data_IF_870131721236
#
_entry.id   IF_870131721236
#
_cell.length_a   1.000
_cell.length_b   1.000
_cell.length_c   1.000
_cell.angle_alpha   90.00
_cell.angle_beta   90.00
_cell.angle_gamma   90.00
#
_symmetry.space_group_name_H-M   'P 1'
#
loop_
_entity.id
_entity.type
_entity.pdbx_description
1 polymer ?
#
# COMPACT_ATOMS: atom_id res chain seq x y z
N UNK A 1 -7.13 -20.17 -40.92
CA UNK A 1 -8.32 -19.18 -40.47
C UNK A 1 -9.24 -20.16 -39.55
N UNK A 2 -8.96 -21.51 -38.86
CA UNK A 2 -10.24 -22.06 -37.91
C UNK A 2 -9.43 -21.38 -36.60
N UNK A 3 -7.89 -22.04 -36.21
CA UNK A 3 -7.38 -21.54 -35.32
C UNK A 3 -7.40 -19.72 -34.90
N UNK A 4 -7.65 -18.77 -36.01
CA UNK A 4 -7.42 -17.51 -35.59
C UNK A 4 -9.09 -17.35 -34.80
N UNK A 5 -10.25 -18.09 -35.47
CA UNK A 5 -12.02 -17.99 -35.04
C UNK A 5 -11.44 -18.94 -33.40
N UNK A 6 -10.74 -19.89 -33.51
CA UNK A 6 -11.02 -20.32 -32.23
C UNK A 6 -10.02 -19.67 -30.60
N UNK A 7 -9.23 -18.99 -31.18
CA UNK A 7 -8.34 -18.24 -30.15
C UNK A 7 -9.17 -17.05 -30.09
N UNK A 8 -9.84 -16.56 -30.85
CA UNK A 8 -10.69 -15.42 -30.70
C UNK A 8 -12.11 -15.64 -29.62
N UNK A 9 -12.45 -16.69 -29.64
CA UNK A 9 -13.30 -17.57 -28.98
C UNK A 9 -12.59 -17.77 -27.68
N UNK A 10 -11.75 -18.06 -27.35
CA UNK A 10 -11.44 -18.56 -26.51
C UNK A 10 -11.05 -17.12 -25.36
N UNK A 11 -10.06 -16.45 -25.84
CA UNK A 11 -10.33 -14.77 -25.46
C UNK A 11 -11.61 -14.17 -25.50
N UNK A 12 -12.54 -14.30 -25.94
CA UNK A 12 -13.52 -13.47 -25.33
C UNK A 12 -14.06 -14.61 -24.26
N UNK A 13 -14.13 -15.71 -24.39
CA UNK A 13 -14.79 -16.83 -23.07
C UNK A 13 -13.99 -15.99 -21.25
N UNK A 14 -12.56 -15.94 -21.55
CA UNK A 14 -11.49 -15.57 -20.47
C UNK A 14 -12.17 -14.12 -20.04
N UNK A 15 -12.76 -13.48 -20.73
CA UNK A 15 -13.19 -11.86 -20.59
C UNK A 15 -14.11 -12.07 -19.76
N UNK A 16 -15.09 -12.50 -20.13
CA UNK A 16 -16.27 -12.87 -19.78
C UNK A 16 -16.27 -13.33 -18.53
N UNK A 17 -15.60 -14.87 -18.11
CA UNK A 17 -15.09 -15.47 -16.90
C UNK A 17 -14.67 -14.65 -16.00
N UNK A 18 -13.78 -13.83 -16.69
CA UNK A 18 -12.69 -12.69 -15.55
C UNK A 18 -14.22 -11.33 -15.08
N UNK A 19 -14.80 -11.09 -16.18
CA UNK A 19 -15.93 -9.78 -15.70
C UNK A 19 -16.74 -10.52 -14.64
N UNK A 20 -17.47 -11.62 -14.82
CA UNK A 20 -18.73 -12.12 -14.05
C UNK A 20 -17.97 -12.76 -12.89
N UNK A 21 -16.66 -13.07 -12.86
CA UNK A 21 -16.23 -13.87 -11.30
C UNK A 21 -15.30 -12.93 -10.48
N UNK A 22 -14.77 -11.85 -11.16
CA UNK A 22 -14.88 -10.58 -10.40
C UNK A 22 -15.80 -10.14 -9.77
N UNK A 23 -17.12 -9.87 -10.30
CA UNK A 23 -18.30 -9.22 -9.54
C UNK A 23 -18.54 -10.23 -8.48
N UNK A 24 -18.70 -11.10 -9.00
CA UNK A 24 -19.02 -12.20 -7.73
C UNK A 24 -18.01 -12.71 -6.57
N UNK A 25 -17.02 -12.76 -6.96
CA UNK A 25 -15.90 -13.05 -5.71
C UNK A 25 -15.78 -11.26 -5.46
N UNK A 26 -16.08 -9.81 -5.15
CA UNK A 26 -15.95 -8.91 -4.74
C UNK A 26 -17.25 -9.05 -4.20
N UNK A 27 -18.59 -9.10 -4.38
CA UNK A 27 -19.37 -9.04 -3.68
C UNK A 27 -19.70 -10.20 -2.19
N UNK A 28 -18.29 -11.13 -2.40
CA UNK A 28 -17.97 -11.98 -1.10
C UNK A 28 -16.92 -11.61 -0.50
N UNK A 29 -16.13 -10.83 -1.22
CA UNK A 29 -15.34 -10.70 -0.39
C UNK A 29 -14.95 -9.27 0.57
N UNK A 30 -15.27 -8.42 -0.50
CA UNK A 30 -15.69 -6.59 0.10
C UNK A 30 -16.23 -6.97 1.65
N UNK A 31 -17.46 -7.20 2.25
CA UNK A 31 -18.43 -7.82 3.20
C UNK A 31 -17.35 -8.47 4.61
N UNK A 32 -16.72 -9.19 3.94
CA UNK A 32 -15.55 -10.06 4.71
C UNK A 32 -14.40 -9.21 4.93
N UNK A 33 -14.00 -8.35 4.47
CA UNK A 33 -12.57 -7.70 4.21
C UNK A 33 -13.40 -6.59 5.31
N UNK A 34 -14.24 -5.92 5.40
CA UNK A 34 -14.79 -4.74 5.99
C UNK A 34 -14.87 -5.04 7.27
N UNK A 35 -15.82 -6.43 7.94
CA UNK A 35 -15.50 -6.58 9.30
C UNK A 35 -14.50 -7.16 9.70
N UNK A 36 -13.33 -7.48 9.45
CA UNK A 36 -12.21 -7.49 9.50
C UNK A 36 -11.26 -6.51 9.89
N UNK A 37 -11.52 -5.60 8.98
CA UNK A 37 -10.83 -3.81 9.04
C UNK A 37 -12.04 -3.13 10.12
N UNK A 38 -12.92 -3.60 10.35
CA UNK A 38 -13.81 -2.92 11.76
C UNK A 38 -12.96 -3.36 12.93
N UNK A 39 -12.53 -4.72 12.80
CA UNK A 39 -11.49 -5.44 14.11
C UNK A 39 -10.18 -4.40 14.29
N UNK A 40 -9.43 -4.80 13.15
CA UNK A 40 -8.32 -4.11 13.27
C UNK A 40 -8.29 -2.13 13.64
N UNK A 41 -9.54 -1.49 13.74
CA UNK A 41 -9.08 -0.67 14.03
C UNK A 41 -9.37 -0.29 15.64
N UNK A 42 -10.05 -1.37 16.08
CA UNK A 42 -9.38 -1.09 17.66
C UNK A 42 -7.99 -1.26 18.24
N UNK A 43 -8.06 -0.21 18.84
CA UNK A 43 -7.05 -0.33 19.82
C UNK A 43 -6.83 -0.29 21.07
N UNK A 44 -5.40 -0.25 21.70
CA UNK A 44 -5.21 -0.27 23.11
C UNK A 44 -4.36 0.65 23.55
N UNK A 45 -4.39 1.53 24.58
CA UNK A 45 -3.56 2.43 24.51
C UNK A 45 -2.72 2.21 26.14
N UNK A 46 -1.26 2.31 25.95
CA UNK A 46 -0.36 2.05 27.38
C UNK A 46 0.40 3.53 27.32
N UNK A 47 0.69 3.33 28.68
CA UNK A 47 1.05 5.16 29.18
C UNK A 47 2.88 4.34 29.74
N UNK A 48 3.74 5.02 29.12
CA UNK A 48 4.91 4.63 29.85
C UNK A 48 5.28 5.11 31.48
N UNK A 49 5.47 3.84 32.03
CA UNK A 49 5.31 4.26 33.72
C UNK A 49 6.89 4.48 34.23
N UNK A 50 7.78 3.27 33.69
CA UNK A 50 9.08 3.53 33.77
C UNK A 50 9.88 3.42 32.41
N UNK A 51 11.25 3.88 32.34
CA UNK A 51 11.86 3.55 31.07
C UNK A 51 12.01 2.15 30.46
N UNK A 52 11.58 0.71 30.49
CA UNK A 52 11.38 -0.34 30.60
C UNK A 52 9.76 -0.93 30.66
N UNK A 53 8.99 0.02 31.63
CA UNK A 53 7.59 -0.16 31.34
C UNK A 53 6.51 0.60 30.87
N UNK A 54 5.62 -0.56 30.57
CA UNK A 54 4.33 0.71 29.95
C UNK A 54 3.26 -0.17 30.35
N UNK A 55 2.01 0.40 30.99
CA UNK A 55 1.02 0.23 32.29
C UNK A 55 0.06 0.58 30.90
N UNK A 56 -0.97 -0.58 30.52
CA UNK A 56 -2.29 -0.79 29.79
C UNK A 56 -3.30 0.17 30.52
N UNK A 57 -3.91 0.10 29.84
CA UNK A 57 -5.34 0.98 30.54
C UNK A 57 -5.95 -0.04 31.50
N UNK A 58 -5.91 -1.49 31.11
CA UNK A 58 -6.62 -2.82 31.86
C UNK A 58 -5.38 -3.07 33.20
N UNK A 59 -4.32 -2.31 33.15
CA UNK A 59 -3.15 -2.43 34.04
C UNK A 59 -2.33 -3.61 33.53
N UNK A 60 -2.73 -4.52 32.57
CA UNK A 60 -1.60 -5.10 32.26
C UNK A 60 0.00 -4.38 31.85
N UNK A 61 0.89 -4.97 32.01
CA UNK A 61 2.29 -4.76 32.08
C UNK A 61 3.18 -5.05 30.30
N UNK A 62 3.41 -4.56 29.81
CA UNK A 62 4.23 -4.51 28.37
C UNK A 62 5.54 -4.37 29.28
N UNK A 63 6.88 -5.30 28.52
CA UNK A 63 7.74 -5.02 29.21
C UNK A 63 8.94 -4.27 27.56
N UNK A 64 9.97 -3.68 28.32
CA UNK A 64 10.79 -3.11 26.89
C UNK A 64 11.76 -3.50 26.79
N UNK A 65 11.89 -4.73 25.99
CA UNK A 65 13.33 -5.46 26.09
C UNK A 65 14.63 -4.50 24.99
N UNK A 66 15.36 -4.67 25.58
CA UNK A 66 16.56 -3.89 25.20
C UNK A 66 18.07 -4.81 24.99
N UNK A 67 18.86 -4.32 24.21
CA UNK A 67 20.41 -5.16 23.54
C UNK A 67 20.62 -5.19 24.58
N UNK A 68 20.41 -7.04 25.19
CA UNK A 68 21.28 -7.57 26.00
C UNK A 68 20.51 -8.14 27.08
N UNK A 69 19.41 -7.57 27.20
CA UNK A 69 18.48 -8.17 28.00
C UNK A 69 17.27 -9.23 27.27
N UNK A 70 17.10 -10.21 28.55
CA UNK A 70 16.24 -11.89 27.92
C UNK A 70 14.64 -11.62 27.86
N UNK A 71 14.05 -12.83 27.74
CA UNK A 71 12.47 -12.76 28.25
C UNK A 71 12.51 -13.47 29.15
N UNK A 72 11.92 -12.86 30.43
CA UNK A 72 11.68 -13.89 31.59
C UNK A 72 10.43 -13.97 31.54
N UNK A 73 10.16 -15.14 32.36
CA UNK A 73 8.66 -16.24 32.88
C UNK A 73 7.84 -15.40 33.05
N UNK A 74 7.47 -14.06 33.50
CA UNK A 74 6.60 -13.59 33.70
C UNK A 74 5.97 -12.63 33.09
N UNK A 75 6.93 -12.56 31.80
CA UNK A 75 6.52 -11.35 30.91
C UNK A 75 5.54 -12.31 29.93
N UNK A 76 4.56 -11.27 29.93
CA UNK A 76 3.62 -11.71 29.09
C UNK A 76 3.11 -10.53 27.32
N UNK A 77 3.69 -9.81 27.86
CA UNK A 77 3.87 -8.38 26.32
C UNK A 77 5.45 -8.36 26.53
N UNK A 78 5.65 -7.98 25.43
CA UNK A 78 6.96 -7.02 25.31
C UNK A 78 7.13 -6.73 24.37
N UNK A 79 8.29 -5.51 24.06
CA UNK A 79 8.26 -4.71 23.37
C UNK A 79 9.81 -4.92 23.01
N UNK A 80 10.10 -4.50 21.28
CA UNK A 80 11.88 -4.60 21.44
C UNK A 80 12.23 -3.13 20.93
N UNK A 81 12.92 -2.57 21.82
CA UNK A 81 13.66 -1.45 21.59
C UNK A 81 14.79 -1.11 21.22
N UNK A 82 15.81 -0.48 20.65
CA UNK A 82 17.22 -0.40 19.80
C UNK A 82 17.51 -1.63 18.95
N UNK A 83 19.01 -1.56 18.97
CA UNK A 83 19.92 -2.42 17.67
C UNK A 83 20.06 -3.60 18.15
N UNK A 84 19.25 -4.57 17.67
CA UNK A 84 19.67 -6.11 17.74
C UNK A 84 20.37 -6.74 16.98
N UNK A 85 20.86 -5.94 16.04
CA UNK A 85 21.66 -6.47 14.82
C UNK A 85 23.23 -7.64 15.23
N UNK A 86 23.16 -7.61 16.36
CA UNK A 86 24.41 -8.44 16.93
C UNK A 86 23.65 -9.56 17.74
N UNK A 87 22.62 -9.80 17.73
CA UNK A 87 21.76 -10.97 18.71
C UNK A 87 21.20 -12.05 17.81
N UNK A 88 21.62 -13.19 18.41
CA UNK A 88 20.31 -13.98 17.50
C UNK A 88 18.77 -14.59 17.61
N UNK A 89 17.68 -14.29 16.43
CA UNK A 89 16.50 -14.39 16.70
C UNK A 89 15.42 -15.27 17.16
N UNK A 90 16.57 -16.50 17.26
CA UNK A 90 16.08 -17.32 17.56
C UNK A 90 16.10 -17.94 18.70
N UNK A 91 16.82 -17.38 19.54
CA UNK A 91 17.11 -17.97 20.90
C UNK A 91 16.08 -17.05 21.48
N UNK A 92 15.34 -15.57 21.26
CA UNK A 92 14.19 -14.65 21.66
C UNK A 92 13.22 -15.55 20.99
N UNK A 93 12.86 -16.17 20.18
CA UNK A 93 11.63 -16.57 19.43
C UNK A 93 11.24 -17.96 20.40
N UNK A 94 12.38 -18.72 20.81
CA UNK A 94 12.37 -20.16 21.62
C UNK A 94 11.77 -19.61 23.07
N UNK A 95 12.39 -18.50 23.70
CA UNK A 95 12.02 -18.08 25.09
C UNK A 95 10.78 -17.60 24.85
N UNK A 96 10.29 -16.96 23.78
CA UNK A 96 9.07 -16.07 24.11
C UNK A 96 7.56 -17.26 23.43
N UNK A 97 8.26 -18.38 22.64
CA UNK A 97 7.56 -19.85 22.64
C UNK A 97 7.09 -19.93 23.94
N UNK A 98 8.53 -20.90 24.57
CA UNK A 98 8.11 -20.99 26.24
C UNK A 98 7.35 -20.08 26.88
N UNK A 99 7.56 -19.25 27.25
CA UNK A 99 6.81 -18.04 28.24
C UNK A 99 5.27 -17.76 27.53
N UNK A 100 4.77 -18.14 26.31
CA UNK A 100 4.11 -18.00 26.32
C UNK A 100 3.55 -16.59 25.40
N UNK A 101 4.88 -15.59 25.14
CA UNK A 101 5.03 -14.29 25.13
C UNK A 101 4.26 -13.66 23.82
N UNK A 102 3.44 -12.37 23.78
CA UNK A 102 3.14 -11.51 22.95
C UNK A 102 4.25 -10.83 23.04
N UNK A 103 4.65 -10.56 21.71
CA UNK A 103 5.59 -9.49 21.25
C UNK A 103 5.24 -8.62 19.92
N UNK A 104 5.53 -6.94 20.25
CA UNK A 104 5.29 -5.75 20.29
C UNK A 104 6.53 -5.40 18.75
N UNK A 105 5.62 -5.83 17.48
CA UNK A 105 6.11 -4.51 16.65
C UNK A 105 6.44 -3.46 16.86
N UNK A 106 7.33 -2.84 17.09
CA UNK A 106 7.30 -1.58 17.62
C UNK A 106 7.57 -0.39 16.00
N UNK A 107 6.89 0.31 15.42
CA UNK A 107 6.61 1.01 13.82
C UNK A 107 7.74 1.96 14.23
N UNK A 108 8.94 2.32 12.63
CA UNK A 108 10.24 2.97 13.23
C UNK A 108 10.99 2.97 13.88
N UNK A 109 11.08 1.76 14.37
CA UNK A 109 12.45 1.57 15.35
C UNK A 109 13.10 0.26 14.39
N UNK A 110 14.75 1.02 14.70
CA UNK A 110 15.81 -0.05 14.43
C UNK A 110 15.26 -0.94 14.75
N UNK A 111 15.06 -1.56 16.03
CA UNK A 111 13.93 -2.74 16.25
C UNK A 111 13.51 -3.93 15.47
N UNK A 112 12.92 -2.92 14.76
CA UNK A 112 11.70 -4.04 13.60
C UNK A 112 11.86 -5.00 13.20
N UNK A 113 13.30 -4.79 12.31
CA UNK A 113 13.79 -6.04 11.58
C UNK A 113 13.93 -7.53 12.27
N UNK A 114 14.81 -6.71 13.46
CA UNK A 114 14.71 -7.97 14.49
C UNK A 114 13.41 -8.93 14.77
N UNK A 115 12.82 -8.46 15.50
CA UNK A 115 11.54 -8.51 15.82
C UNK A 115 10.83 -9.83 14.90
N UNK A 116 10.62 -8.95 13.53
CA UNK A 116 10.03 -9.77 12.33
C UNK A 116 10.62 -10.89 11.94
N UNK A 117 11.87 -10.80 11.87
CA UNK A 117 13.26 -12.36 12.21
C UNK A 117 12.26 -13.36 13.57
N UNK A 118 12.17 -12.77 14.44
CA UNK A 118 11.61 -13.59 15.45
C UNK A 118 10.22 -14.21 15.36
N UNK A 119 9.49 -13.31 14.69
CA UNK A 119 8.15 -13.93 14.08
C UNK A 119 8.21 -14.76 13.29
N UNK A 120 9.25 -14.62 12.37
CA UNK A 120 9.37 -15.44 10.73
C UNK A 120 10.15 -17.03 11.80
N UNK A 121 10.67 -17.00 12.45
CA UNK A 121 11.03 -18.26 12.77
C UNK A 121 10.65 -18.90 14.36
N UNK A 122 10.01 -18.40 14.92
CA UNK A 122 8.87 -18.85 15.81
C UNK A 122 7.74 -19.74 15.75
N UNK A 123 7.54 -20.96 16.67
CA UNK A 123 6.44 -21.74 16.52
C UNK A 123 4.72 -20.57 16.59
N UNK A 124 4.42 -19.67 17.37
CA UNK A 124 3.64 -19.36 17.59
C UNK A 124 3.24 -17.53 16.83
N UNK A 125 3.54 -17.67 15.45
CA UNK A 125 3.52 -16.62 14.70
C UNK A 125 2.17 -15.82 14.39
N UNK A 126 1.15 -16.10 15.49
CA UNK A 126 0.15 -15.42 15.89
C UNK A 126 0.10 -14.49 17.06
N UNK A 127 0.72 -14.41 18.09
CA UNK A 127 0.93 -13.82 19.12
C UNK A 127 2.06 -12.79 18.93
N UNK A 128 1.53 -11.77 18.27
CA UNK A 128 1.98 -10.44 18.13
C UNK A 128 1.75 -9.04 18.34
N UNK A 129 1.79 -7.87 18.37
CA UNK A 129 0.44 -7.07 18.40
C UNK A 129 1.64 -5.79 17.58
N UNK A 130 1.07 -5.23 17.28
CA UNK A 130 1.79 -3.76 16.10
C UNK A 130 2.02 -2.60 17.35
N UNK A 131 2.76 -1.70 17.27
CA UNK A 131 3.33 -0.47 18.38
C UNK A 131 3.44 0.36 17.18
N UNK A 132 2.69 1.79 17.57
CA UNK A 132 2.92 3.12 16.83
C UNK A 132 3.25 3.83 18.36
N UNK A 133 4.55 4.87 18.61
CA UNK A 133 4.18 5.71 19.54
C UNK A 133 5.24 6.71 18.55
N UNK A 134 5.18 8.05 19.42
CA UNK A 134 5.70 9.25 18.95
C UNK A 134 6.54 9.88 20.22
N UNK A 135 7.67 9.70 19.87
CA UNK A 135 8.92 10.64 20.74
C UNK A 135 8.87 11.91 20.93
N UNK A 136 9.43 12.26 22.09
CA UNK A 136 9.58 13.86 22.13
C UNK A 136 10.57 14.50 21.19
N UNK A 137 11.37 13.75 20.27
CA UNK A 137 12.72 14.14 19.48
C UNK A 137 11.64 14.07 18.31
N UNK A 138 11.12 13.56 17.97
CA UNK A 138 10.19 13.41 16.86
C UNK A 138 9.32 15.29 16.84
N UNK A 139 8.77 15.74 17.80
CA UNK A 139 8.22 16.66 18.23
C UNK A 139 8.58 17.32 17.89
N UNK A 140 9.99 17.90 18.89
CA UNK A 140 10.61 18.94 18.54
C UNK A 140 11.32 18.70 17.17
N UNK A 141 11.77 17.99 16.24
CA UNK A 141 12.04 18.05 14.60
C UNK A 141 11.38 18.21 13.87
N UNK A 142 10.19 17.88 14.03
CA UNK A 142 9.23 18.20 13.56
C UNK A 142 8.16 19.45 13.89
N UNK A 143 8.48 19.67 14.85
CA UNK A 143 7.62 21.22 15.11
C UNK A 143 6.10 20.88 15.19
N UNK A 144 5.73 19.59 16.08
CA UNK A 144 4.65 19.32 16.04
C UNK A 144 3.68 20.24 17.07
N UNK A 145 2.29 20.60 16.33
CA UNK A 145 1.18 20.79 17.35
C UNK A 145 0.70 19.96 17.70
N UNK A 146 -0.44 20.25 19.23
CA UNK A 146 -1.44 19.31 19.42
C UNK A 146 -2.34 18.55 17.59
N UNK A 147 -2.55 18.78 16.49
CA UNK A 147 -3.24 19.12 15.76
C UNK A 147 -2.59 17.49 15.20
N UNK A 148 -1.84 18.42 14.60
CA UNK A 148 -0.34 17.52 13.62
C UNK A 148 -0.11 16.12 14.88
N UNK A 149 -0.18 15.94 16.10
CA UNK A 149 0.17 15.28 16.92
C UNK A 149 -1.26 14.00 17.11
N UNK A 150 -2.29 14.42 17.32
CA UNK A 150 -3.73 13.82 16.53
C UNK A 150 -3.54 13.38 15.17
N UNK A 151 -3.18 13.96 14.12
CA UNK A 151 -3.04 13.36 12.63
C UNK A 151 -2.20 12.35 12.83
N UNK A 152 -1.27 12.08 13.21
CA UNK A 152 -0.35 11.33 13.41
C UNK A 152 -0.65 10.24 14.03
N UNK A 153 -1.05 10.27 15.31
CA UNK A 153 -2.06 9.02 15.59
C UNK A 153 -3.44 8.32 15.39
N UNK A 154 -4.09 9.30 15.00
CA UNK A 154 -5.34 8.94 14.29
C UNK A 154 -4.51 8.07 12.72
N UNK A 155 -3.65 8.33 12.10
CA UNK A 155 -3.14 7.98 10.72
C UNK A 155 -2.92 6.56 10.94
N UNK A 156 -2.06 6.25 12.44
CA UNK A 156 -1.58 4.72 12.76
C UNK A 156 -2.67 3.93 12.52
N UNK A 157 -3.73 4.34 13.56
CA UNK A 157 -5.51 3.37 13.88
C UNK A 157 -5.58 3.68 12.30
N UNK A 158 -6.00 4.56 11.80
CA UNK A 158 -6.69 4.48 10.46
C UNK A 158 -6.66 4.07 9.00
N UNK A 159 -5.00 4.31 9.14
CA UNK A 159 -4.37 3.97 7.89
C UNK A 159 -3.84 2.82 7.67
N UNK A 160 -2.71 2.83 9.20
CA UNK A 160 -1.72 1.40 9.87
C UNK A 160 -2.46 0.45 10.35
N UNK A 161 -3.67 0.34 10.98
CA UNK A 161 -4.41 -0.89 11.54
C UNK A 161 -3.37 -0.82 12.51
N UNK A 162 -3.06 -0.34 13.67
CA UNK A 162 -2.08 -0.40 14.90
C UNK A 162 -2.76 -0.92 16.34
N UNK A 163 -2.52 -1.83 16.62
CA UNK A 163 -2.90 -2.41 17.85
C UNK A 163 -2.79 -1.99 18.93
N UNK A 164 -1.74 -1.29 18.82
CA UNK A 164 -1.35 -0.46 20.78
C UNK A 164 -0.82 1.16 20.24
N UNK A 165 -1.16 1.83 20.87
CA UNK A 165 -0.60 3.62 20.84
C UNK A 165 0.06 3.19 22.22
N UNK A 166 1.46 3.26 21.97
CA UNK A 166 2.75 3.29 23.19
C UNK A 166 2.40 5.20 23.63
N UNK A 167 2.17 6.16 24.36
CA UNK A 167 1.74 6.90 25.02
C UNK A 167 3.54 7.37 25.48
N UNK A 168 4.06 8.21 24.88
CA UNK A 168 5.60 9.02 26.11
C UNK A 168 5.12 9.90 26.15
N UNK A 169 5.74 10.45 26.99
CA UNK A 169 5.82 11.81 27.96
C UNK A 169 5.97 12.97 26.89
N UNK A 170 5.95 13.71 26.57
CA UNK A 170 5.92 14.69 25.43
C UNK A 170 5.66 15.78 26.18
N UNK A 171 6.07 16.91 25.61
CA UNK A 171 6.00 18.56 26.23
C UNK A 171 5.46 19.01 24.95
N UNK A 172 4.53 20.34 25.75
CA UNK A 172 3.86 21.42 24.27
C UNK A 172 2.71 20.55 23.84
N UNK A 173 2.68 19.25 24.53
CA UNK A 173 1.19 18.68 23.50
C UNK A 173 -0.53 18.08 24.57
N UNK A 174 -1.05 18.69 24.15
CA UNK A 174 -2.10 18.41 24.71
C UNK A 174 -2.70 17.05 24.67
N UNK A 175 -2.28 16.21 25.82
CA UNK A 175 -2.99 14.98 25.33
C UNK A 175 -4.27 14.45 25.98
N UNK A 176 -4.55 15.48 26.86
CA UNK A 176 -6.11 15.06 26.78
C UNK A 176 -6.97 15.19 25.76
N UNK A 177 -6.61 16.47 25.17
CA UNK A 177 -7.34 16.56 23.57
C UNK A 177 -7.44 15.56 23.04
N UNK A 178 -6.43 14.94 22.88
CA UNK A 178 -5.72 14.27 21.44
C UNK A 178 -6.54 12.98 22.04
N UNK A 179 -5.95 12.61 23.09
CA UNK A 179 -7.22 11.07 23.40
C UNK A 179 -8.68 10.96 23.41
N UNK A 180 -9.50 12.13 23.87
CA UNK A 180 -10.41 12.26 23.76
C UNK A 180 -11.21 12.35 22.49
N UNK A 181 -10.29 13.12 21.45
CA UNK A 181 -10.69 12.98 20.44
C UNK A 181 -10.15 11.63 19.35
N UNK A 182 -9.60 10.73 19.57
CA UNK A 182 -9.34 9.50 19.55
C UNK A 182 -10.34 8.70 19.93
N UNK A 183 -10.69 8.47 20.83
CA UNK A 183 -11.88 7.83 21.59
C UNK A 183 -13.35 8.40 21.21
N UNK A 184 -13.39 9.69 20.78
CA UNK A 184 -14.81 9.75 19.92
C UNK A 184 -14.82 9.32 18.38
N UNK A 185 -13.75 9.24 17.81
CA UNK A 185 -13.82 8.92 16.50
C UNK A 185 -13.28 7.32 16.15
N UNK A 186 -12.92 6.63 17.14
CA UNK A 186 -12.40 5.12 17.02
C UNK A 186 -13.29 4.27 17.87
N UNK A 187 -13.90 4.91 19.05
CA UNK A 187 -14.52 3.89 20.10
C UNK A 187 -13.77 4.12 21.44
N UNK A 188 -13.93 3.52 22.64
CA UNK A 188 -13.25 3.64 23.74
C UNK A 188 -11.93 2.56 23.27
N UNK A 189 -10.94 2.80 23.98
CA UNK A 189 -9.61 1.87 23.78
C UNK A 189 -9.82 0.15 24.35
N UNK A 190 -9.60 -0.51 23.62
CA UNK A 190 -9.38 -2.07 24.28
C UNK A 190 -8.51 -2.20 24.99
N UNK A 191 -8.76 -3.33 25.98
CA UNK A 191 -8.03 -3.89 27.28
C UNK A 191 -6.60 -4.47 27.14
N UNK A 192 -6.99 -4.94 25.75
CA UNK A 192 -5.19 -5.66 25.38
C UNK A 192 -5.18 -5.34 23.97
N UNK A 193 -3.79 -5.29 23.28
CA UNK A 193 -3.93 -5.28 21.74
C UNK A 193 -4.93 -6.39 20.84
N UNK A 194 -5.45 -6.32 20.07
CA UNK A 194 -6.13 -7.60 19.31
C UNK A 194 -5.48 -7.46 17.96
N UNK A 195 -5.08 -8.27 17.52
CA UNK A 195 -4.40 -8.45 16.15
C UNK A 195 -5.63 -8.85 14.67
N UNK A 196 -5.30 -8.32 13.62
CA UNK A 196 -6.53 -8.40 12.58
C UNK A 196 -6.33 -9.40 12.17
N UNK A 197 -7.56 -10.63 12.36
CA UNK A 197 -7.65 -11.72 11.73
C UNK A 197 -8.28 -11.63 10.43
N UNK A 198 -8.42 -12.44 9.83
CA UNK A 198 -9.97 -12.70 8.18
C UNK A 198 -9.82 -14.15 8.21
N UNK A 199 -10.70 -14.51 7.86
CA UNK A 199 -10.80 -16.49 7.75
C UNK A 199 -11.70 -16.36 6.25
N UNK A 200 -11.79 -17.42 5.61
CA UNK A 200 -12.42 -17.78 4.34
C UNK A 200 -12.10 -16.55 3.38
N UNK A 201 -10.82 -16.40 3.42
CA UNK A 201 -10.30 -15.84 2.10
C UNK A 201 -9.83 -16.79 1.48
N UNK A 202 -9.98 -16.68 0.22
CA UNK A 202 -9.43 -18.19 -1.20
C UNK A 202 -8.94 -17.17 -2.21
N UNK A 203 -7.16 -17.13 -1.72
CA UNK A 203 -6.23 -16.23 -2.80
C UNK A 203 -6.34 -16.55 -4.24
N UNK A 204 -6.45 -18.04 -4.15
CA UNK A 204 -6.38 -18.43 -6.16
C UNK A 204 -7.67 -18.17 -6.55
N UNK A 205 -8.57 -17.75 -6.02
CA UNK A 205 -10.00 -16.80 -7.37
C UNK A 205 -9.06 -16.00 -7.86
N UNK A 206 -8.94 -14.51 -7.31
CA UNK A 206 -8.59 -13.60 -7.43
C UNK A 206 -7.61 -13.72 -8.45
N UNK A 207 -6.37 -14.54 -8.23
CA UNK A 207 -5.17 -15.20 -8.82
C UNK A 207 -5.39 -16.07 -10.64
N UNK A 208 -6.29 -16.25 -10.18
CA UNK A 208 -7.19 -17.15 -11.17
C UNK A 208 -7.99 -15.70 -12.17
N UNK A 209 -8.70 -15.37 -11.81
CA UNK A 209 -9.25 -14.04 -12.45
C UNK A 209 -7.99 -12.86 -13.22
N UNK A 210 -7.11 -12.42 -12.20
CA UNK A 210 -5.88 -11.52 -12.83
C UNK A 210 -5.05 -12.35 -13.70
N UNK A 211 -5.19 -13.62 -13.63
CA UNK A 211 -4.63 -14.58 -15.24
C UNK A 211 -5.49 -14.75 -15.99
N UNK A 212 -6.61 -14.99 -16.04
CA UNK A 212 -7.49 -14.59 -16.67
C UNK A 212 -7.93 -13.52 -17.72
N UNK A 213 -7.80 -12.20 -17.42
CA UNK A 213 -7.77 -11.04 -17.99
C UNK A 213 -6.19 -10.74 -18.35
N UNK A 214 -5.18 -11.14 -18.20
CA UNK A 214 -3.96 -11.66 -19.03
C UNK A 214 -4.09 -12.46 -19.79
N UNK A 215 -4.53 -13.36 -19.86
CA UNK A 215 -4.84 -14.42 -21.19
C UNK A 215 -5.44 -13.82 -22.24
N UNK A 216 -6.49 -13.00 -21.93
CA UNK A 216 -7.64 -12.26 -22.64
C UNK A 216 -6.49 -11.40 -23.80
N UNK A 217 -5.30 -10.68 -22.87
CA UNK A 217 -4.68 -9.86 -23.70
C UNK A 217 -3.37 -10.73 -24.76
N UNK A 218 -2.78 -11.57 -23.72
CA UNK A 218 -2.06 -12.27 -24.22
C UNK A 218 -1.42 -13.78 -23.91
N UNK A 219 -1.61 -14.90 -24.55
CA UNK A 219 -1.57 -16.14 -24.26
C UNK A 219 -0.12 -16.34 -23.58
N UNK A 220 0.58 -16.13 -24.09
CA UNK A 220 2.16 -16.43 -23.83
C UNK A 220 2.38 -15.87 -22.23
N UNK A 221 2.04 -14.75 -22.15
CA UNK A 221 2.00 -13.69 -20.89
C UNK A 221 1.27 -14.75 -19.65
N UNK A 222 -0.01 -14.98 -20.23
CA UNK A 222 -1.05 -15.94 -19.20
C UNK A 222 0.09 -16.96 -19.09
N UNK A 223 -0.01 -17.84 -20.02
CA UNK A 223 1.00 -19.28 -19.83
C UNK A 223 2.10 -18.84 -18.36
N UNK A 224 3.17 -17.99 -18.57
CA UNK A 224 4.40 -17.72 -18.23
C UNK A 224 4.24 -17.51 -16.92
N UNK A 225 3.11 -16.63 -16.47
CA UNK A 225 2.51 -16.15 -15.12
C UNK A 225 2.04 -16.73 -14.43
N UNK A 226 1.25 -18.01 -15.10
CA UNK A 226 0.63 -19.04 -14.41
C UNK A 226 1.78 -20.57 -14.06
N UNK A 227 2.48 -20.47 -14.78
CA UNK A 227 3.74 -21.03 -14.16
C UNK A 227 4.51 -21.18 -13.08
N UNK A 228 4.48 -19.63 -12.61
CA UNK A 228 5.10 -18.93 -11.49
C UNK A 228 4.07 -19.96 -10.33
N UNK A 229 3.20 -20.16 -10.48
CA UNK A 229 2.56 -20.52 -9.36
C UNK A 229 2.80 -21.84 -8.52
N UNK A 230 3.67 -22.78 -9.55
CA UNK A 230 4.58 -24.09 -9.27
C UNK A 230 5.57 -24.31 -8.50
N UNK A 231 6.18 -22.45 -8.43
CA UNK A 231 7.33 -22.12 -7.51
C UNK A 231 7.10 -21.15 -6.34
N UNK A 232 6.23 -20.46 -6.35
CA UNK A 232 5.89 -19.67 -5.40
C UNK A 232 4.78 -18.88 -5.43
N UNK A 233 3.56 -19.34 -4.64
CA UNK A 233 2.14 -17.92 -4.66
C UNK A 233 2.22 -16.54 -4.86
N UNK A 234 2.81 -16.02 -3.93
CA UNK A 234 2.97 -15.41 -3.85
C UNK A 234 3.86 -14.24 -5.20
N UNK A 235 4.56 -14.49 -5.47
CA UNK A 235 5.80 -14.25 -6.30
C UNK A 235 4.78 -14.93 -7.88
N UNK A 236 3.83 -15.72 -7.80
CA UNK A 236 2.70 -15.59 -9.07
C UNK A 236 2.05 -14.13 -9.07
N UNK A 237 1.37 -14.59 -7.69
CA UNK A 237 0.44 -13.21 -7.39
C UNK A 237 1.40 -11.73 -7.95
N UNK A 238 2.39 -11.92 -7.40
CA UNK A 238 3.06 -10.36 -8.04
C UNK A 238 3.41 -10.34 -9.36
N UNK A 239 3.62 -11.19 -9.95
CA UNK A 239 3.94 -11.71 -11.45
C UNK A 239 3.33 -10.97 -12.35
N UNK A 240 1.84 -11.83 -11.87
CA UNK A 240 0.36 -11.51 -12.78
C UNK A 240 -0.53 -9.69 -12.30
N UNK A 241 -0.29 -9.72 -11.26
CA UNK A 241 -0.56 -8.60 -11.06
C UNK A 241 -0.05 -6.98 -11.97
N UNK A 242 1.09 -7.47 -11.89
CA UNK A 242 2.54 -6.58 -12.31
C UNK A 242 2.17 -6.78 -13.86
N UNK A 243 2.07 -7.70 -14.50
CA UNK A 243 1.52 -8.03 -16.17
C UNK A 243 0.78 -7.73 -16.37
N UNK A 244 -0.70 -7.49 -15.45
CA UNK A 244 -2.03 -7.39 -15.65
C UNK A 244 -2.33 -5.88 -16.14
N UNK A 245 -1.58 -4.61 -15.40
CA UNK A 245 -1.21 -3.54 -15.25
C UNK A 245 -0.64 -3.15 -16.80
N UNK A 246 0.38 -3.59 -17.12
CA UNK A 246 1.09 -3.61 -18.46
C UNK A 246 0.36 -3.73 -19.29
N UNK A 247 -0.36 -5.00 -19.68
CA UNK A 247 -1.05 -5.51 -21.11
C UNK A 247 -2.51 -4.77 -20.73
N UNK A 248 -3.29 -4.65 -19.88
CA UNK A 248 -4.15 -4.25 -19.75
C UNK A 248 -3.91 -2.67 -20.29
N UNK A 249 -2.39 -1.28 -20.34
CA UNK A 249 -2.69 -0.46 -20.17
C UNK A 249 -2.63 -0.37 -22.40
N UNK A 250 -1.88 -1.34 -22.96
CA UNK A 250 -1.63 -1.27 -24.25
C UNK A 250 -2.87 -1.76 -25.36
N UNK A 251 -3.38 -2.82 -24.72
CA UNK A 251 -4.27 -3.53 -24.88
C UNK A 251 -5.76 -2.90 -25.35
N UNK A 252 -6.19 -2.20 -24.30
CA UNK A 252 -7.38 -1.39 -23.72
C UNK A 252 -7.60 -0.36 -24.90
N UNK A 253 -8.25 -0.48 -26.21
CA UNK A 253 -8.31 0.95 -27.50
C UNK A 253 -9.04 1.89 -26.67
N UNK A 254 -10.13 1.82 -25.63
CA UNK A 254 -10.93 3.04 -25.04
C UNK A 254 -10.06 3.41 -23.73
N UNK A 255 -9.36 4.26 -23.81
CA UNK A 255 -8.34 4.53 -22.21
C UNK A 255 -9.38 5.16 -22.02
N UNK A 256 -10.56 5.62 -21.50
CA UNK A 256 -11.18 6.20 -20.54
C UNK A 256 -11.64 5.07 -19.75
N UNK A 257 -11.67 3.92 -19.75
CA UNK A 257 -12.08 2.61 -18.78
C UNK A 257 -10.76 2.56 -17.93
N UNK A 258 -9.07 2.80 -18.59
CA UNK A 258 -8.23 2.72 -18.02
C UNK A 258 -8.50 2.81 -16.10
N UNK A 259 -8.88 3.98 -15.41
CA UNK A 259 -8.51 4.15 -14.26
C UNK A 259 -9.49 2.91 -13.25
N UNK A 260 -10.79 2.52 -14.17
CA UNK A 260 -11.93 1.34 -13.64
C UNK A 260 -10.73 0.10 -13.54
N UNK A 261 -10.26 0.06 -14.86
CA UNK A 261 -9.69 -1.43 -14.97
C UNK A 261 -8.52 -1.71 -13.84
N UNK A 262 -7.70 -0.15 -13.88
CA UNK A 262 -7.09 -0.57 -12.41
C UNK A 262 -7.10 -0.74 -10.98
N UNK A 263 -8.32 0.27 -11.63
CA UNK A 263 -8.84 -0.15 -9.57
C UNK A 263 -9.38 -1.65 -9.33
N UNK A 264 -10.03 -2.11 -10.34
CA UNK A 264 -10.18 -4.18 -10.53
C UNK A 264 -8.85 -4.76 -10.13
N UNK A 265 -7.86 -4.24 -11.20
CA UNK A 265 -6.77 -5.09 -11.22
C UNK A 265 -6.15 -5.14 -9.33
N UNK A 266 -6.46 -3.64 -9.10
CA UNK A 266 -5.89 -3.62 -7.92
C UNK A 266 -6.42 -4.28 -6.40
N UNK A 267 -8.30 -3.94 -6.22
CA UNK A 267 -9.11 -4.74 -5.72
C UNK A 267 -8.43 -6.63 -5.74
N UNK A 268 -8.30 -6.55 -6.92
CA UNK A 268 -8.03 -8.50 -6.95
C UNK A 268 -6.83 -9.06 -6.26
N UNK A 269 -5.86 -7.59 -6.82
CA UNK A 269 -4.56 -8.10 -5.93
C UNK A 269 -4.37 -8.21 -4.60
N UNK A 270 -5.27 -7.18 -4.29
CA UNK A 270 -5.45 -6.68 -2.85
C UNK A 270 -6.29 -8.29 -1.76
N UNK A 271 -7.49 -8.30 -2.52
CA UNK A 271 -8.25 -10.10 -2.42
C UNK A 271 -6.96 -11.10 -2.33
N UNK A 272 -6.25 -11.37 -3.08
CA UNK A 272 -5.17 -12.17 -3.53
C UNK A 272 -4.33 -12.63 -2.47
N UNK A 273 -3.49 -11.23 -1.83
CA UNK A 273 -3.12 -11.07 -0.40
C UNK A 273 -3.65 -10.65 0.56
N UNK A 274 -4.87 -11.04 0.99
CA UNK A 274 -5.70 -10.89 2.37
C UNK A 274 -5.66 -12.11 3.17
N UNK A 275 -4.00 -12.29 3.29
CA UNK A 275 -3.84 -13.21 4.39
C UNK A 275 -3.38 -12.63 5.52
N UNK A 276 -3.02 -13.72 6.69
CA UNK A 276 -2.57 -12.78 8.16
C UNK A 276 -1.21 -12.70 7.52
N UNK A 277 -0.35 -12.99 7.23
CA UNK A 277 1.17 -12.16 7.14
C UNK A 277 1.04 -11.03 6.49
N UNK A 278 0.18 -10.91 5.50
CA UNK A 278 0.66 -9.44 4.70
C UNK A 278 -0.49 -7.93 5.27
N UNK A 279 -1.70 -8.82 5.95
CA UNK A 279 -2.57 -8.03 6.82
C UNK A 279 -1.53 -7.23 7.60
N UNK A 280 -0.76 -8.21 8.53
CA UNK A 280 -0.27 -7.63 9.80
C UNK A 280 1.40 -7.37 9.35
N UNK A 281 1.29 -6.66 8.08
CA UNK A 281 3.10 -6.16 7.38
C UNK A 281 4.00 -7.05 8.22
N UNK A 282 3.82 -8.30 8.32
CA UNK A 282 4.61 -9.41 8.27
C UNK A 282 4.99 -9.67 7.17
N UNK A 283 5.01 -9.59 6.08
CA UNK A 283 4.98 -10.01 4.73
C UNK A 283 4.67 -8.85 3.68
N UNK A 284 5.03 -7.90 2.53
CA UNK A 284 4.70 -6.97 1.94
C UNK A 284 5.01 -7.28 0.21
N UNK A 285 4.34 -6.41 -0.39
CA UNK A 285 4.27 -7.19 -1.71
C UNK A 285 5.66 -6.65 -2.17
N UNK A 286 6.41 -7.53 -2.76
CA UNK A 286 7.95 -7.70 -3.30
C UNK A 286 8.11 -6.77 -4.49
N UNK A 287 6.99 -6.87 -4.57
CA UNK A 287 7.19 -6.00 -6.64
C UNK A 287 6.29 -4.54 -6.44
N UNK A 288 6.47 -3.97 -5.49
CA UNK A 288 6.19 -2.27 -5.31
C UNK A 288 6.84 -1.40 -6.06
N UNK A 289 8.53 -1.11 -6.36
CA UNK A 289 9.14 -0.56 -7.01
C UNK A 289 9.17 -1.04 -7.97
N UNK A 290 9.15 -2.46 -8.81
CA UNK A 290 9.01 -3.10 -10.10
C UNK A 290 7.84 -2.68 -11.09
N UNK A 291 6.26 -2.81 -10.08
CA UNK A 291 5.24 -2.41 -10.00
C UNK A 291 4.95 -0.46 -11.01
N UNK A 292 5.52 -0.26 -9.92
CA UNK A 292 5.54 1.86 -10.10
C UNK A 292 6.36 2.23 -10.91
N UNK A 293 7.49 1.19 -11.33
CA UNK A 293 8.08 1.59 -13.09
C UNK A 293 7.88 0.68 -13.85
N UNK A 294 7.36 0.14 -14.04
CA UNK A 294 7.28 -1.06 -15.05
C UNK A 294 5.94 -0.08 -15.96
N UNK A 295 4.88 -0.13 -15.85
CA UNK A 295 3.88 0.69 -16.70
C UNK A 295 5.08 2.55 -17.41
N UNK A 296 5.24 3.21 -16.20
CA UNK A 296 5.59 4.63 -17.05
C UNK A 296 6.62 4.04 -18.09
N UNK A 297 7.88 3.12 -17.39
CA UNK A 297 8.79 3.08 -18.67
C UNK A 297 8.27 2.33 -19.80
N UNK A 298 7.72 1.48 -20.18
CA UNK A 298 7.26 0.62 -21.46
C UNK A 298 5.59 2.11 -22.27
N UNK A 299 5.69 2.60 -21.86
CA UNK A 299 5.11 3.67 -22.18
C UNK A 299 5.70 4.75 -22.59
N UNK A 300 6.80 5.56 -21.79
CA UNK A 300 7.39 6.01 -22.22
C UNK A 300 8.54 5.73 -23.91
N UNK A 301 8.74 4.57 -23.64
CA UNK A 301 9.50 3.82 -24.44
C UNK A 301 8.38 3.54 -26.10
N UNK A 302 7.36 3.32 -25.57
CA UNK A 302 6.05 3.44 -26.59
C UNK A 302 6.07 4.71 -27.44
N UNK A 303 6.04 5.63 -26.87
CA UNK A 303 6.16 6.99 -26.79
C UNK A 303 7.52 7.28 -28.23
N UNK A 304 8.56 6.77 -27.02
CA UNK A 304 9.67 6.97 -28.25
C UNK A 304 9.47 6.28 -29.54
N UNK A 305 9.13 5.08 -29.65
CA UNK A 305 9.15 4.24 -30.68
C UNK A 305 8.07 4.95 -31.66
N UNK A 306 6.76 5.63 -31.76
CA UNK A 306 5.57 5.87 -32.28
C UNK A 306 6.73 7.72 -33.17
N UNK A 307 7.51 8.42 -32.25
CA UNK A 307 7.90 9.34 -32.62
C UNK A 307 9.69 8.89 -33.14
N UNK A 308 9.81 7.95 -34.26
CA UNK A 308 11.05 7.77 -34.51
C UNK A 308 11.76 8.71 -35.08
N UNK A 309 11.19 9.70 -35.83
CA UNK A 309 11.94 10.95 -36.08
C UNK A 309 12.70 11.99 -35.23
N UNK A 310 12.43 11.97 -33.95
CA UNK A 310 12.60 12.68 -33.11
C UNK A 310 13.92 11.86 -31.98
N UNK A 311 13.93 10.64 -31.89
CA UNK A 311 14.39 9.38 -31.53
C UNK A 311 16.06 9.87 -32.58
N UNK A 312 15.73 9.77 -34.34
CA UNK A 312 16.97 9.71 -34.65
C UNK A 312 17.58 11.03 -34.63
N UNK A 313 16.91 12.44 -34.59
CA UNK A 313 17.02 13.56 -34.22
C UNK A 313 17.37 13.99 -33.11
N UNK A 314 17.16 13.61 -32.27
CA UNK A 314 18.08 13.76 -30.71
C UNK A 314 19.22 12.76 -30.29
N UNK A 315 19.35 11.81 -30.87
CA UNK A 315 19.96 10.16 -31.23
C UNK A 315 21.58 11.05 -30.18
N UNK A 316 22.22 11.99 -30.32
CA UNK A 316 23.29 12.66 -29.67
C UNK A 316 22.95 13.04 -28.49
N UNK A 317 21.72 13.54 -28.06
CA UNK A 317 21.25 13.83 -26.83
C UNK A 317 20.59 12.75 -25.75
N UNK A 318 20.27 11.12 -26.36
CA UNK A 318 19.73 10.10 -26.02
C UNK A 318 20.27 9.37 -24.48
N UNK A 319 21.21 9.66 -24.65
CA UNK A 319 21.97 9.22 -22.80
C UNK A 319 21.90 10.33 -22.18
N UNK A 320 21.83 11.63 -22.23
CA UNK A 320 21.54 12.88 -21.22
C UNK A 320 20.08 12.53 -21.16
N UNK A 321 19.40 12.41 -21.55
CA UNK A 321 17.65 12.06 -21.56
C UNK A 321 17.40 10.78 -20.92
N UNK A 322 18.40 9.65 -21.31
CA UNK A 322 18.12 8.33 -20.21
C UNK A 322 18.49 8.99 -19.14
N UNK A 323 19.40 9.48 -18.43
CA UNK A 323 20.28 9.73 -17.23
C UNK A 323 19.50 10.93 -16.65
N UNK A 324 18.66 11.75 -17.07
CA UNK A 324 17.52 12.50 -16.71
C UNK A 324 16.19 11.86 -15.95
N UNK A 325 16.17 10.64 -16.95
CA UNK A 325 14.84 9.81 -16.66
C UNK A 325 15.32 8.83 -15.86
N UNK A 326 16.38 8.39 -15.45
CA UNK A 326 16.92 7.38 -14.65
C UNK A 326 16.81 8.12 -13.11
N UNK A 327 17.71 9.33 -13.24
CA UNK A 327 17.57 10.33 -11.97
C UNK A 327 16.01 10.88 -11.77
N UNK A 328 15.31 11.25 -12.88
CA UNK A 328 13.45 11.22 -11.96
C UNK A 328 13.21 10.13 -11.24
N UNK A 329 13.37 8.82 -12.26
CA UNK A 329 13.01 7.52 -12.02
C UNK A 329 13.48 6.82 -10.31
N UNK A 330 15.03 7.25 -10.13
CA UNK A 330 15.98 7.10 -9.07
C UNK A 330 14.51 7.89 -7.81
N UNK A 331 15.10 9.37 -7.90
CA UNK A 331 14.26 10.34 -7.05
C UNK A 331 12.50 9.80 -6.55
N UNK A 332 11.95 9.46 -7.85
CA UNK A 332 10.77 8.74 -7.86
C UNK A 332 10.41 7.71 -6.54
N UNK A 333 11.89 6.94 -6.72
CA UNK A 333 11.65 5.53 -6.03
C UNK A 333 11.88 5.60 -4.90
N UNK A 334 13.04 6.52 -4.66
CA UNK A 334 13.63 7.23 -3.22
C UNK A 334 12.27 7.55 -2.37
N UNK A 335 11.57 8.89 -2.71
CA UNK A 335 10.92 9.25 -3.06
C UNK A 335 9.45 8.00 -2.43
N UNK A 336 9.24 7.34 -2.93
CA UNK A 336 8.09 6.00 -2.43
C UNK A 336 8.46 5.01 -1.04
N UNK A 337 9.91 5.74 -0.35
CA UNK A 337 10.43 4.88 0.87
C UNK A 337 9.83 5.74 1.73
N UNK A 338 10.22 5.47 3.23
CA UNK A 338 9.72 6.22 4.23
C UNK A 338 10.81 6.88 4.71
N UNK A 339 11.64 7.90 4.28
CA UNK A 339 12.82 8.33 5.04
C UNK A 339 13.28 9.64 3.68
N UNK A 340 12.11 10.10 2.61
CA UNK A 340 12.61 10.75 1.47
C UNK A 340 12.43 12.00 2.32
N UNK A 341 12.99 13.05 2.36
CA UNK A 341 12.81 14.56 2.15
C UNK A 341 11.46 15.19 1.42
N UNK A 342 10.57 15.83 2.33
CA UNK A 342 9.51 16.46 2.48
C UNK A 342 9.32 17.79 1.98
N UNK A 343 9.35 18.60 0.65
CA UNK A 343 9.19 20.17 0.97
C UNK A 343 8.04 20.71 2.16
N UNK A 344 8.68 21.59 2.73
CA UNK A 344 7.44 22.47 3.64
C UNK A 344 5.90 22.69 3.17
N UNK A 345 6.19 23.13 1.87
CA UNK A 345 5.17 23.82 0.87
C UNK A 345 4.30 22.69 0.85
N UNK A 346 4.79 21.11 0.05
CA UNK A 346 4.19 20.18 -0.22
C UNK A 346 3.61 19.58 1.51
N UNK A 347 3.60 19.49 2.38
CA UNK A 347 3.68 19.10 3.88
C UNK A 347 2.37 20.05 4.41
N UNK A 348 2.72 21.89 4.27
CA UNK A 348 1.32 22.56 3.96
C UNK A 348 0.25 21.92 3.48
N UNK A 349 0.46 22.09 1.78
CA UNK A 349 -0.88 21.39 1.06
C UNK A 349 -1.67 20.41 1.17
N UNK A 350 -0.84 19.00 2.30
CA UNK A 350 -1.54 18.01 2.07
C UNK A 350 -1.78 18.21 3.67
N UNK A 351 -1.61 19.45 4.81
CA UNK A 351 -1.84 18.98 5.84
C UNK A 351 -3.29 20.59 5.31
N UNK A 352 -3.38 20.75 4.41
CA UNK A 352 -4.73 21.69 4.14
C UNK A 352 -5.74 20.32 3.46
N UNK A 353 -5.16 19.64 2.91
CA UNK A 353 -6.26 19.39 2.31
C UNK A 353 -6.75 18.24 3.01
N UNK A 354 -5.98 17.31 4.13
CA UNK A 354 -6.21 16.62 5.90
C UNK A 354 -7.11 17.10 6.37
N UNK A 355 -7.82 18.76 6.56
CA UNK A 355 -8.69 19.35 7.02
C UNK A 355 -9.56 19.11 6.36
N UNK A 356 -9.66 19.33 5.32
CA UNK A 356 -11.01 19.00 4.64
C UNK A 356 -11.74 18.09 4.03
N UNK A 357 -10.87 16.95 4.39
CA UNK A 357 -11.21 15.30 3.60
C UNK A 357 -10.96 14.59 4.57
N UNK A 358 -11.66 13.73 4.86
CA UNK A 358 -11.82 12.54 5.62
C UNK A 358 -10.55 11.50 5.99
N UNK A 359 -9.75 11.18 4.45
CA UNK A 359 -9.15 10.62 4.32
C UNK A 359 -7.97 11.31 3.68
N UNK A 360 -6.27 11.59 3.23
CA UNK A 360 -5.88 11.97 2.29
C UNK A 360 -5.65 11.55 1.25
N UNK A 361 -6.27 12.09 0.21
CA UNK A 361 -5.54 11.56 -1.17
C UNK A 361 -4.61 11.98 -1.87
N UNK A 362 -3.90 10.77 -2.50
CA UNK A 362 -2.86 10.96 -3.03
C UNK A 362 -2.50 12.08 -3.74
N UNK A 363 -1.77 12.83 -3.78
CA UNK A 363 -1.50 14.23 -4.96
C UNK A 363 -1.05 13.44 -5.86
N UNK A 364 -0.09 12.49 -5.97
CA UNK A 364 0.28 11.71 -7.56
C UNK A 364 -0.97 11.82 -8.19
N UNK A 365 -2.30 11.56 -7.65
CA UNK A 365 -3.54 11.02 -8.60
C UNK A 365 -4.42 12.07 -8.47
N UNK A 366 -4.45 13.19 -7.92
CA UNK A 366 -5.03 13.93 -7.98
C UNK A 366 -4.49 15.08 -9.19
N UNK A 367 -3.70 15.20 -9.08
CA UNK A 367 -2.81 15.70 -10.21
C UNK A 367 -2.67 14.59 -11.26
N UNK A 368 -2.58 13.57 -12.05
CA UNK A 368 -1.90 12.75 -12.29
C UNK A 368 -3.42 11.68 -13.25
N UNK A 369 -5.09 12.30 -12.96
CA UNK A 369 -5.69 11.85 -13.61
C UNK A 369 -5.92 12.48 -14.31
N UNK A 370 -6.38 13.89 -13.94
CA UNK A 370 -6.28 15.23 -14.86
C UNK A 370 -5.39 15.05 -16.43
N UNK A 371 -4.46 14.61 -15.80
CA UNK A 371 -3.66 15.14 -16.83
C UNK A 371 -3.75 13.65 -17.87
N UNK A 372 -4.03 12.33 -17.28
CA UNK A 372 -4.39 11.48 -17.96
C UNK A 372 -5.50 11.62 -19.12
N UNK A 373 -6.87 12.30 -18.24
CA UNK A 373 -8.31 12.51 -19.46
C UNK A 373 -7.80 13.76 -20.45
N UNK A 374 -6.83 14.87 -20.10
CA UNK A 374 -6.07 15.84 -20.64
C UNK A 374 -5.49 14.79 -22.22
N UNK A 375 -4.53 14.06 -21.48
CA UNK A 375 -3.65 13.70 -23.00
C UNK A 375 -5.09 12.88 -23.72
N UNK A 376 -5.74 12.49 -23.13
CA UNK A 376 -6.83 11.56 -24.27
C UNK A 376 -7.59 12.91 -24.90
N UNK A 377 -7.90 14.27 -24.54
CA UNK A 377 -8.38 14.96 -25.62
C UNK A 377 -8.00 15.88 -26.71
N UNK A 378 -6.87 15.47 -26.42
CA UNK A 378 -5.92 17.04 -27.82
C UNK A 378 -5.12 15.85 -28.39
N UNK A 379 -4.30 16.51 -29.19
CA UNK A 379 -3.91 15.40 -30.65
C UNK A 379 -2.56 15.43 -30.03
N UNK A 380 -1.65 14.37 -30.31
CA UNK A 380 -0.28 14.32 -29.86
C UNK A 380 0.63 15.51 -30.27
N UNK A 381 1.54 15.70 -29.11
CA UNK A 381 2.20 16.62 -28.94
C UNK A 381 3.35 16.27 -28.00
N UNK A 382 4.37 16.93 -27.62
CA UNK A 382 5.21 16.82 -26.59
C UNK A 382 5.22 16.71 -25.24
N UNK A 383 3.75 17.98 -25.00
CA UNK A 383 2.90 18.24 -23.68
C UNK A 383 2.46 16.87 -23.57
N UNK A 384 1.40 16.52 -24.58
CA UNK A 384 0.12 15.34 -24.56
C UNK A 384 1.24 14.47 -24.01
N UNK A 385 2.54 14.09 -24.81
CA UNK A 385 3.29 12.69 -24.23
C UNK A 385 3.48 12.86 -23.23
N UNK A 386 3.96 14.04 -22.24
CA UNK A 386 4.56 14.12 -21.01
C UNK A 386 3.09 13.87 -20.09
N UNK A 387 2.10 14.27 -19.93
CA UNK A 387 0.95 14.03 -19.47
C UNK A 387 0.53 12.79 -19.65
N UNK A 388 0.82 11.53 -20.69
CA UNK A 388 0.28 10.63 -20.68
C UNK A 388 1.30 9.45 -19.94
N UNK A 389 2.62 10.07 -19.51
CA UNK A 389 3.27 9.20 -18.76
C UNK A 389 3.01 9.88 -17.34
N UNK A 390 2.48 10.76 -16.57
CA UNK A 390 2.14 11.31 -15.36
C UNK A 390 0.65 10.67 -15.23
N UNK A 391 -0.13 10.53 -16.09
CA UNK A 391 -1.55 9.76 -16.56
C UNK A 391 -1.11 8.21 -15.86
N UNK A 392 -0.04 7.59 -16.16
CA UNK A 392 0.24 6.02 -16.48
C UNK A 392 0.95 5.75 -14.85
N UNK A 393 1.95 6.75 -14.49
CA UNK A 393 1.85 7.36 -12.91
C UNK A 393 0.87 7.00 -12.02
N UNK A 394 -0.26 7.22 -12.16
CA UNK A 394 -1.61 8.09 -11.50
C UNK A 394 -2.38 6.40 -11.60
N UNK A 395 -2.48 6.08 -12.78
CA UNK A 395 -3.24 4.50 -13.13
C UNK A 395 -2.28 3.79 -12.24
N UNK A 396 -0.99 4.04 -12.50
CA UNK A 396 0.00 2.61 -10.85
C UNK A 396 -0.17 2.94 -9.82
N UNK A 397 -0.43 4.18 -9.62
CA UNK A 397 -0.45 4.11 -8.36
C UNK A 397 -1.79 3.98 -7.97
N UNK A 398 -2.94 4.11 -8.11
CA UNK A 398 -4.26 3.28 -7.65
C UNK A 398 -4.09 1.88 -7.47
N UNK A 399 -3.15 1.35 -9.10
CA UNK A 399 -2.98 -0.44 -8.61
C UNK A 399 -2.12 -0.42 -6.94
N UNK A 400 -0.75 0.56 -7.03
CA UNK A 400 -0.13 0.60 -5.73
C UNK A 400 -0.90 0.51 -4.39
N UNK A 401 -1.76 1.49 -4.32
CA UNK A 401 -2.80 1.54 -3.32
C UNK A 401 -3.62 0.40 -2.94
N UNK A 402 -3.41 -0.50 -3.32
CA UNK A 402 -4.38 -2.09 -3.28
C UNK A 402 -3.06 -3.00 -2.96
N UNK A 403 -1.66 -2.34 -2.90
CA UNK A 403 -0.56 -3.51 -2.61
C UNK A 403 -0.34 -2.99 -0.99
N UNK A 404 -0.77 -2.15 -0.55
CA UNK A 404 -0.97 -1.84 0.81
C UNK A 404 -1.75 -2.47 1.76
N UNK A 405 -2.03 -3.75 1.91
CA UNK A 405 -3.07 -4.40 2.22
C UNK A 405 -3.43 -4.37 3.57
N UNK A 406 -2.39 -3.78 4.82
CA UNK A 406 -2.78 -3.35 5.59
C UNK A 406 -3.74 -2.37 6.40
N UNK A 407 -3.44 -1.37 5.04
CA UNK A 407 -4.77 0.01 5.26
C UNK A 407 -6.25 -0.99 5.12
N UNK A 408 -6.79 -0.03 5.76
CA UNK A 408 -8.43 -0.79 5.74
C UNK A 408 -8.94 -0.46 4.13
N UNK A 409 -10.07 -1.41 3.71
CA UNK A 409 -10.07 -1.22 2.29
C UNK A 409 -11.07 0.13 2.03
N UNK A 410 -11.61 0.40 3.33
CA UNK A 410 -12.79 1.31 2.69
C UNK A 410 -11.95 2.89 2.63
N UNK A 411 -10.70 2.85 3.31
CA UNK A 411 -9.98 4.03 3.10
C UNK A 411 -9.11 3.95 1.87
N UNK A 412 -8.55 2.79 0.93
CA UNK A 412 -8.30 2.75 -0.44
C UNK A 412 -8.87 2.46 -1.22
N UNK A 413 -9.94 2.00 -1.24
CA UNK A 413 -11.06 2.89 -1.68
C UNK A 413 -11.79 4.50 -1.88
N UNK A 414 -11.64 5.13 -0.53
CA UNK A 414 -11.95 6.33 -0.95
C UNK A 414 -11.12 7.07 -1.06
N UNK A 415 -10.09 7.45 -1.21
CA UNK A 415 -8.75 7.73 -2.03
C UNK A 415 -8.56 7.58 -3.39
N UNK A 416 -8.65 6.11 -3.90
CA UNK A 416 -8.83 5.94 -5.35
C UNK A 416 -9.77 6.27 -5.92
N UNK A 417 -11.45 6.43 -5.63
CA UNK A 417 -12.54 6.53 -6.21
C UNK A 417 -13.03 8.01 -6.25
N UNK A 418 -11.57 8.98 -5.39
CA UNK A 418 -11.90 10.36 -5.07
C UNK A 418 -11.23 10.62 -5.94
N UNK A 419 -9.79 10.08 -6.67
CA UNK A 419 -9.05 10.97 -7.68
C UNK A 419 -9.69 10.48 -8.94
N UNK A 420 -10.25 8.92 -9.19
CA UNK A 420 -10.93 8.79 -10.40
C UNK A 420 -11.71 10.01 -10.92
N UNK A 421 -12.53 10.05 -9.61
CA UNK A 421 -14.24 10.84 -9.81
C UNK A 421 -13.39 12.09 -9.98
N UNK A 422 -12.44 12.82 -9.21
CA UNK A 422 -11.88 14.04 -10.07
C UNK A 422 -11.34 14.15 -11.47
N UNK A 423 -10.65 12.96 -11.93
CA UNK A 423 -10.52 12.68 -13.53
C UNK A 423 -11.55 12.82 -14.22
N UNK A 424 -12.62 11.57 -14.38
CA UNK A 424 -14.13 11.80 -14.69
C UNK A 424 -13.99 13.41 -15.17
N UNK A 425 -14.62 13.68 -13.75
CA UNK A 425 -14.89 15.50 -14.05
C UNK A 425 -13.61 16.04 -14.88
N UNK A 426 -12.99 16.21 -14.98
CA UNK A 426 -12.19 17.08 -15.80
C UNK A 426 -12.09 16.22 -17.50
N UNK A 427 -12.68 15.53 -17.34
CA UNK A 427 -12.98 14.73 -18.61
C UNK A 427 -14.25 15.33 -19.62
N UNK A 428 -14.85 15.19 -18.24
CA UNK A 428 -16.70 15.72 -18.96
C UNK A 428 -16.75 17.44 -19.44
N UNK A 429 -15.82 18.07 -18.52
CA UNK A 429 -15.66 19.34 -18.00
C UNK A 429 -14.78 19.50 -19.35
N UNK A 430 -13.80 18.88 -19.84
CA UNK A 430 -13.02 19.24 -21.04
C UNK A 430 -14.02 19.64 -22.09
N UNK A 431 -14.40 17.78 -22.54
CA UNK A 431 -15.49 18.02 -23.42
C UNK A 431 -16.27 18.84 -24.02
N UNK A 432 -16.93 19.40 -23.08
CA UNK A 432 -17.31 20.38 -23.39
C UNK A 432 -17.19 21.97 -23.67
N UNK A 433 -16.01 21.94 -23.63
CA UNK A 433 -15.00 23.43 -24.68
C UNK A 433 -13.92 22.64 -25.58
N UNK A 434 -13.59 21.49 -25.50
CA UNK A 434 -12.93 20.70 -26.87
C UNK A 434 -14.03 20.13 -27.30
N UNK A 435 -15.30 21.26 -28.55
CA UNK A 435 -15.72 20.54 -29.65
C UNK A 435 -14.50 19.78 -30.34
N UNK A 436 -14.90 18.69 -30.47
CA UNK A 436 -14.00 17.76 -31.77
C UNK A 436 -15.23 17.57 -32.29
#
# INVERSE_FOLDING_TARGET
MALKRSLMRIKKLCFFAFLIGTVLYLVYFIPLRIKSDQAGLRYALGFTQDEKLIKLTSGTLVWVIEPGDFIQPYMKYVVFRGNFSQFDPKQYAVDADRYNVWIGLLEFNESLPFTKQILEVRGKKDQFFRVHTIRQEEVVKMKLDTKMFYHRLRRAILERSIDMIWIQPVENIDLDFVLSKLQREFGEPTDLPTVQKISNVFPFIPFTLLTLLVFHFSLILGIASFAVVFTDLNLAIFAVSILATVTTYFAVKNKKYLPILYLLIGLLTYAALSRFEFLNDLRQFRGVKLSLMALPFFVTLNLLFENRDLLIRYKKYLPYFAVAVGVAGFYYLWRSGNFAFVPNVERKARDFIESILWVRPRLKEVVGYPAFFISLSFSKNRLISFLQILGAIALVSTFNTFCHIKTPLVVSLYRSLFSILLGYITFYVLRRFVKC
#
